data_IF_361556835815
#
_entry.id   IF_361556835815
#
_cell.length_a   1.000
_cell.length_b   1.000
_cell.length_c   1.000
_cell.angle_alpha   90.00
_cell.angle_beta   90.00
_cell.angle_gamma   90.00
#
_symmetry.space_group_name_H-M   'P 1'
#
loop_
_entity.id
_entity.type
_entity.pdbx_description
1 polymer ?
#
# COMPACT_ATOMS: atom_id res chain seq x y z
N UNK A 1 36.32 10.17 55.47
CA UNK A 1 36.27 8.81 54.55
C UNK A 1 35.20 8.99 54.28
N UNK A 2 34.72 8.94 53.08
CA UNK A 2 33.34 8.99 52.77
C UNK A 2 32.46 7.99 52.07
N UNK A 3 31.38 7.44 52.53
CA UNK A 3 30.92 7.08 51.32
C UNK A 3 29.34 7.46 51.37
N UNK A 4 28.67 8.66 51.86
CA UNK A 4 27.70 9.39 51.64
C UNK A 4 26.91 9.52 49.90
N UNK A 5 28.24 10.28 49.25
CA UNK A 5 27.90 10.31 47.98
C UNK A 5 27.48 9.11 47.11
N UNK A 6 27.16 7.92 47.22
CA UNK A 6 27.10 6.93 46.72
C UNK A 6 25.18 6.34 47.09
N UNK A 7 24.59 7.40 46.90
CA UNK A 7 23.46 7.13 46.95
C UNK A 7 22.48 8.22 45.83
N UNK A 8 23.58 8.97 45.72
CA UNK A 8 22.81 10.01 44.67
C UNK A 8 22.55 9.69 43.29
N UNK A 9 23.29 8.46 42.65
CA UNK A 9 23.21 8.09 41.54
C UNK A 9 22.22 6.78 41.21
N UNK A 10 21.19 6.51 41.82
CA UNK A 10 19.94 5.49 41.69
C UNK A 10 18.60 6.49 41.11
N UNK A 11 18.42 7.50 41.43
CA UNK A 11 17.39 8.09 41.24
C UNK A 11 16.97 9.33 40.11
N UNK A 12 18.59 9.01 39.23
CA UNK A 12 18.39 9.60 37.71
C UNK A 12 18.38 8.32 36.80
N UNK A 13 17.86 7.35 37.14
CA UNK A 13 18.15 6.57 35.90
C UNK A 13 16.62 5.67 35.77
N UNK A 14 15.48 6.83 36.63
CA UNK A 14 14.33 5.69 36.43
C UNK A 14 13.37 6.55 35.81
N UNK A 15 13.82 8.14 35.28
CA UNK A 15 13.16 9.18 34.92
C UNK A 15 13.39 8.94 33.08
N UNK A 16 14.95 8.60 32.40
CA UNK A 16 14.66 8.56 31.20
C UNK A 16 14.53 7.37 30.50
N UNK A 17 13.12 7.13 30.80
CA UNK A 17 12.71 5.44 30.30
C UNK A 17 11.37 5.67 29.33
N UNK A 18 10.79 6.58 29.82
CA UNK A 18 9.20 7.29 29.53
C UNK A 18 8.64 7.75 28.02
N UNK A 19 9.48 8.62 27.55
CA UNK A 19 9.57 9.25 26.36
C UNK A 19 9.97 8.77 24.91
N UNK A 20 9.29 8.32 23.47
CA UNK A 20 9.11 7.49 22.36
C UNK A 20 9.28 6.46 22.05
N UNK A 21 8.21 5.80 22.93
CA UNK A 21 7.23 4.74 22.06
C UNK A 21 6.41 5.27 21.50
N UNK A 22 6.68 6.29 20.59
CA UNK A 22 5.85 6.76 19.31
C UNK A 22 5.83 5.41 18.39
N UNK A 23 4.68 4.69 18.82
CA UNK A 23 4.08 3.35 17.29
C UNK A 23 4.03 4.28 16.46
N UNK A 24 4.55 4.33 15.78
CA UNK A 24 4.96 4.23 14.27
C UNK A 24 4.38 3.70 13.89
N UNK A 25 2.73 3.03 13.61
CA UNK A 25 1.41 2.67 12.75
C UNK A 25 2.01 3.18 11.06
N UNK A 26 2.68 2.27 10.77
CA UNK A 26 2.93 2.40 9.33
C UNK A 26 1.28 2.00 9.27
N UNK A 27 0.98 3.21 8.21
CA UNK A 27 -0.78 3.09 7.74
C UNK A 27 -0.27 2.21 6.38
N UNK A 28 -1.11 0.64 6.70
CA UNK A 28 -1.08 -0.06 6.07
C UNK A 28 -1.55 0.62 4.43
N UNK A 29 -0.39 0.68 3.77
CA UNK A 29 -0.73 1.31 2.36
C UNK A 29 -2.39 -0.04 1.89
N UNK A 30 -3.44 0.34 1.36
CA UNK A 30 -4.55 -0.38 0.79
C UNK A 30 -3.71 -1.37 -0.24
N UNK A 31 -3.59 -2.49 -0.19
CA UNK A 31 -2.82 -3.26 -1.21
C UNK A 31 -3.31 -3.64 -2.47
N UNK A 32 -4.79 -2.54 -2.93
CA UNK A 32 -5.40 -2.74 -3.93
C UNK A 32 -4.81 -1.46 -4.55
N UNK A 33 -3.78 -0.28 -3.94
CA UNK A 33 -3.52 0.92 -5.05
C UNK A 33 -1.29 0.34 -5.00
N UNK A 34 -1.62 0.83 -6.11
CA UNK A 34 -0.50 0.02 -7.05
C UNK A 34 -0.54 -0.41 -8.68
N UNK A 35 0.49 -0.70 -9.64
CA UNK A 35 -0.18 -1.29 -10.72
C UNK A 35 0.72 -3.02 -10.78
N UNK A 36 -0.64 -3.27 -11.47
CA UNK A 36 -1.29 -4.81 -11.86
C UNK A 36 -1.22 -5.18 -12.91
N UNK A 37 -0.27 -6.12 -13.22
CA UNK A 37 -0.21 -6.45 -14.75
C UNK A 37 -0.49 -7.96 -15.02
N UNK A 38 -1.80 -8.08 -15.64
CA UNK A 38 -2.17 -9.37 -16.21
C UNK A 38 -1.22 -10.33 -16.47
N UNK A 39 -0.86 -11.88 -15.95
CA UNK A 39 -0.27 -12.33 -16.27
C UNK A 39 -0.75 -13.76 -17.23
N UNK A 40 -1.23 -13.51 -18.77
CA UNK A 40 -2.17 -14.20 -19.35
C UNK A 40 -1.49 -15.76 -19.72
N UNK A 41 -0.20 -15.89 -19.16
CA UNK A 41 0.04 -17.77 -19.52
C UNK A 41 -0.25 -18.18 -18.24
N UNK A 42 -0.72 -17.58 -17.41
CA UNK A 42 -1.25 -18.53 -15.99
C UNK A 42 -2.54 -18.05 -15.36
N UNK A 43 -3.31 -17.49 -16.17
CA UNK A 43 -4.73 -16.91 -16.23
C UNK A 43 -5.73 -17.64 -17.26
N UNK A 44 -7.12 -18.27 -16.88
CA UNK A 44 -8.00 -18.79 -17.48
C UNK A 44 -9.52 -17.89 -17.57
N UNK A 45 -9.49 -17.82 -19.09
CA UNK A 45 -10.68 -16.94 -19.34
C UNK A 45 -11.65 -17.98 -20.54
N UNK A 46 -13.07 -17.83 -19.66
CA UNK A 46 -13.97 -18.70 -20.48
C UNK A 46 -15.09 -17.75 -20.21
N UNK A 47 -16.30 -17.45 -21.34
CA UNK A 47 -16.12 -17.40 -22.28
C UNK A 47 -15.10 -16.33 -22.57
N UNK A 48 -14.67 -16.33 -24.27
CA UNK A 48 -14.08 -15.24 -24.90
C UNK A 48 -12.65 -15.64 -24.78
N UNK A 49 -12.37 -14.66 -26.11
CA UNK A 49 -10.93 -14.85 -26.23
C UNK A 49 -10.10 -13.93 -25.63
N UNK A 50 -8.78 -14.23 -25.43
CA UNK A 50 -7.42 -13.85 -24.54
C UNK A 50 -6.88 -12.61 -24.72
N UNK A 51 -7.03 -11.72 -23.81
CA UNK A 51 -6.12 -10.10 -24.21
C UNK A 51 -4.72 -10.97 -24.38
N UNK A 52 -3.98 -9.85 -25.12
CA UNK A 52 -2.48 -10.18 -25.53
C UNK A 52 -1.90 -9.62 -24.16
N UNK A 53 -2.51 -8.41 -23.21
CA UNK A 53 -1.76 -7.60 -22.43
C UNK A 53 -3.02 -6.81 -21.75
N UNK A 54 -2.66 -6.52 -20.38
CA UNK A 54 -3.36 -5.84 -19.34
C UNK A 54 -2.27 -5.56 -18.18
N UNK A 55 -2.77 -3.95 -18.22
CA UNK A 55 -2.18 -3.41 -16.97
C UNK A 55 -3.07 -2.59 -15.99
N UNK A 56 -3.14 -2.71 -14.79
CA UNK A 56 -4.15 -2.03 -14.21
C UNK A 56 -3.65 -0.84 -13.10
N UNK A 57 -3.85 0.00 -13.36
CA UNK A 57 -2.97 1.21 -11.96
C UNK A 57 -4.45 1.69 -11.20
N UNK A 58 -4.31 1.39 -9.96
CA UNK A 58 -5.26 1.49 -8.69
C UNK A 58 -4.26 3.19 -8.15
N UNK A 59 -4.93 3.91 -8.20
CA UNK A 59 -4.46 5.40 -7.67
C UNK A 59 -5.60 5.90 -6.40
N UNK A 60 -4.78 6.07 -5.32
CA UNK A 60 -6.28 6.83 -4.31
C UNK A 60 -6.71 8.53 -4.80
N UNK A 61 -7.60 8.67 -4.86
CA UNK A 61 -8.30 9.89 -5.51
C UNK A 61 -9.43 10.00 -4.27
N UNK A 62 -8.69 11.09 -3.47
CA UNK A 62 -9.81 11.65 -2.19
C UNK A 62 -9.99 10.78 -1.53
N UNK A 63 -11.51 10.47 -1.62
CA UNK A 63 -12.54 9.47 -0.88
C UNK A 63 -12.51 8.54 -1.73
N UNK A 64 -11.76 8.02 -2.72
CA UNK A 64 -12.34 7.00 -3.74
C UNK A 64 -10.89 6.49 -4.64
N UNK A 65 -11.02 5.92 -5.62
CA UNK A 65 -10.19 5.09 -6.35
C UNK A 65 -10.25 5.69 -7.65
N UNK A 66 -8.84 6.30 -8.36
CA UNK A 66 -9.03 6.27 -10.00
C UNK A 66 -8.41 5.04 -10.43
N UNK A 67 -8.90 4.03 -11.35
CA UNK A 67 -8.38 2.97 -11.94
C UNK A 67 -8.04 3.62 -13.29
N UNK A 68 -6.81 3.32 -13.87
CA UNK A 68 -6.43 3.25 -14.88
C UNK A 68 -6.43 1.78 -15.46
N UNK A 69 -6.98 1.52 -16.78
CA UNK A 69 -6.87 -0.38 -17.26
C UNK A 69 -6.05 0.28 -18.71
N UNK A 70 -5.51 -0.32 -19.21
CA UNK A 70 -4.32 -0.39 -20.38
C UNK A 70 -4.30 -1.33 -20.95
N UNK A 71 -4.59 -2.15 -22.64
CA UNK A 71 -4.51 -3.44 -22.65
C UNK A 71 -4.53 -3.65 -23.75
N UNK A 72 -4.14 -4.39 -24.66
CA UNK A 72 -3.97 -5.19 -25.93
C UNK A 72 -5.52 -6.47 -26.15
N UNK A 73 -6.36 -6.15 -26.81
CA UNK A 73 -7.56 -7.14 -27.13
C UNK A 73 -6.75 -7.97 -27.89
N UNK A 74 -7.62 -9.27 -27.84
CA UNK A 74 -6.75 -10.47 -29.50
C UNK A 74 -6.91 -10.02 -30.30
N UNK A 75 -7.57 -9.20 -30.98
CA UNK A 75 -7.57 -8.68 -32.47
C UNK A 75 -6.19 -7.85 -32.44
N UNK A 76 -5.36 -7.31 -31.23
CA UNK A 76 -4.45 -6.52 -31.81
C UNK A 76 -4.84 -4.51 -31.20
N UNK A 77 -6.29 -4.75 -31.28
CA UNK A 77 -6.82 -3.37 -30.72
C UNK A 77 -6.01 -3.06 -29.41
N UNK A 78 -5.37 -1.87 -29.31
CA UNK A 78 -4.99 -1.20 -28.47
C UNK A 78 -6.31 -0.70 -27.46
N UNK A 79 -6.20 -0.44 -26.07
CA UNK A 79 -7.48 -0.32 -25.25
C UNK A 79 -7.07 0.74 -24.18
N UNK A 80 -7.46 1.80 -24.11
CA UNK A 80 -7.06 2.56 -22.46
C UNK A 80 -8.74 2.72 -21.95
N UNK A 81 -8.94 2.63 -20.97
CA UNK A 81 -9.59 3.29 -19.87
C UNK A 81 -9.60 4.21 -18.70
N UNK A 82 -10.22 4.74 -18.21
CA UNK A 82 -9.76 5.65 -16.90
C UNK A 82 -11.34 5.98 -16.30
N UNK A 83 -11.03 5.39 -15.00
CA UNK A 83 -12.47 5.40 -14.29
C UNK A 83 -12.14 6.21 -13.17
N UNK A 84 -13.34 6.75 -12.61
CA UNK A 84 -12.98 7.77 -10.82
C UNK A 84 -14.32 6.67 -10.35
N UNK A 85 -13.92 6.42 -9.07
CA UNK A 85 -15.17 5.26 -8.26
C UNK A 85 -14.64 5.92 -6.94
N UNK A 86 -15.59 6.89 -6.70
CA UNK A 86 -16.14 6.92 -5.16
C UNK A 86 -16.93 5.78 -4.54
N UNK A 87 -16.93 4.39 -5.01
CA UNK A 87 -18.07 3.18 -4.78
C UNK A 87 -16.68 2.64 -3.69
N UNK A 88 -15.63 3.04 -3.80
CA UNK A 88 -14.33 2.47 -3.00
C UNK A 88 -13.99 3.88 -2.09
N UNK A 89 -14.78 3.59 -1.25
CA UNK A 89 -14.96 4.51 -0.30
C UNK A 89 -14.40 3.95 0.89
N UNK A 90 -13.19 3.97 1.86
CA UNK A 90 -13.06 3.17 2.97
C UNK A 90 -14.17 4.34 4.26
#
# INVERSE_FOLDING_TARGET
>A
MYPLLRRLNLAAALVAGAVFAVSLTAQATDPLIGTWKLNVARSKYTPGPVPKSQTVKFESSGQGVKVTVDGVNANGTGRRVVLNSSAYAK
#
